data_IF_678750228094
#
_entry.id   IF_678750228094
#
_cell.length_a   1.000
_cell.length_b   1.000
_cell.length_c   1.000
_cell.angle_alpha   90.00
_cell.angle_beta   90.00
_cell.angle_gamma   90.00
#
_symmetry.space_group_name_H-M   'P 1'
#
loop_
_entity.id
_entity.type
_entity.pdbx_description
1 polymer ?
#
# COMPACT_ATOMS: atom_id res chain seq x y z
N UNK A 1 -9.09 -19.08 -7.49
CA UNK A 1 -9.59 -18.03 -8.23
C UNK A 1 -7.85 -18.25 -8.83
N UNK A 2 -7.65 -18.28 -10.25
CA UNK A 2 -6.28 -18.05 -10.74
C UNK A 2 -6.13 -16.33 -10.62
N UNK A 3 -4.74 -15.99 -9.91
CA UNK A 3 -4.21 -14.50 -9.41
C UNK A 3 -4.47 -14.17 -11.08
N UNK A 4 -4.83 -12.71 -10.74
CA UNK A 4 -5.30 -11.82 -12.19
C UNK A 4 -4.01 -10.78 -11.95
N UNK A 5 -3.39 -10.50 -13.08
CA UNK A 5 -2.90 -9.36 -13.29
C UNK A 5 -3.00 -8.34 -14.05
N UNK A 6 -2.80 -6.94 -14.30
CA UNK A 6 -2.99 -5.97 -15.13
C UNK A 6 -1.83 -4.89 -15.16
N UNK A 7 -2.21 -4.70 -16.22
CA UNK A 7 -1.09 -3.44 -16.25
C UNK A 7 -1.76 -2.29 -17.38
N UNK A 8 -1.90 -0.51 -16.55
CA UNK A 8 -2.90 -0.09 -17.19
C UNK A 8 -1.71 1.42 -17.26
N UNK A 9 -1.53 1.52 -18.80
CA UNK A 9 -0.83 3.02 -18.77
C UNK A 9 -2.31 3.96 -19.27
N UNK A 10 -1.48 5.07 -18.57
CA UNK A 10 -2.83 6.11 -18.37
C UNK A 10 -2.91 7.61 -19.24
N UNK A 11 -1.28 7.43 -19.60
CA UNK A 11 -0.96 9.06 -20.05
C UNK A 11 -0.99 9.60 -18.59
N UNK A 12 -1.10 10.98 -19.15
CA UNK A 12 -0.79 11.75 -17.74
C UNK A 12 -1.92 11.58 -16.40
N UNK A 13 -3.20 11.00 -16.75
CA UNK A 13 -4.20 10.83 -15.75
C UNK A 13 -3.99 9.89 -14.83
N UNK A 14 -2.62 9.34 -14.37
CA UNK A 14 -2.52 8.52 -13.32
C UNK A 14 -3.03 8.50 -12.17
N UNK A 15 -3.48 9.92 -11.65
CA UNK A 15 -3.96 9.92 -10.04
C UNK A 15 -5.65 9.97 -10.25
N UNK A 16 -6.21 9.91 -11.61
CA UNK A 16 -7.56 9.63 -11.94
C UNK A 16 -8.06 8.50 -11.95
N UNK A 17 -7.41 7.77 -12.55
CA UNK A 17 -7.22 6.02 -12.77
C UNK A 17 -7.12 5.56 -10.92
N UNK A 18 -5.90 5.89 -10.55
CA UNK A 18 -5.82 5.28 -9.14
C UNK A 18 -7.02 6.33 -8.52
N UNK A 19 -7.57 6.99 -7.99
CA UNK A 19 -8.96 7.37 -7.46
C UNK A 19 -9.98 6.53 -8.08
N UNK A 20 -10.27 6.42 -9.21
CA UNK A 20 -11.36 5.55 -9.77
C UNK A 20 -10.92 4.17 -9.78
N UNK A 21 -9.88 3.47 -9.47
CA UNK A 21 -10.03 2.15 -8.90
C UNK A 21 -10.46 2.01 -7.20
N UNK A 22 -9.95 2.83 -6.84
CA UNK A 22 -9.99 2.89 -5.16
C UNK A 22 -11.70 3.39 -5.09
N UNK A 23 -11.94 4.07 -5.67
CA UNK A 23 -13.51 4.32 -5.81
C UNK A 23 -14.53 3.06 -6.39
N UNK A 24 -14.26 2.39 -7.44
CA UNK A 24 -14.61 1.43 -7.81
C UNK A 24 -14.50 0.16 -7.10
N UNK A 25 -13.21 -0.09 -6.17
CA UNK A 25 -13.36 -1.26 -5.29
C UNK A 25 -14.03 -0.94 -4.04
N UNK A 26 -13.96 0.33 -3.70
CA UNK A 26 -14.55 0.88 -2.11
C UNK A 26 -16.14 0.37 -2.70
N UNK A 27 -16.74 0.85 -3.65
CA UNK A 27 -18.30 0.40 -3.66
C UNK A 27 -18.64 -0.80 -4.33
N UNK A 28 -17.60 -1.03 -4.84
CA UNK A 28 -18.30 -2.97 -5.01
C UNK A 28 -17.64 -4.06 -4.01
N UNK A 29 -17.10 -3.30 -3.14
CA UNK A 29 -17.00 -3.91 -1.90
C UNK A 29 -18.17 -3.74 -0.81
N UNK A 30 -18.62 -2.43 -0.42
CA UNK A 30 -19.35 -2.27 -0.03
C UNK A 30 -21.07 -2.62 -0.46
N UNK A 31 -21.05 -2.68 -1.71
CA UNK A 31 -22.00 -4.09 -2.03
C UNK A 31 -22.14 -5.48 -1.48
N UNK A 32 -21.11 -5.99 -0.94
CA UNK A 32 -20.88 -7.15 -0.87
C UNK A 32 -20.72 -7.22 0.45
N UNK A 33 -20.02 -6.74 1.58
CA UNK A 33 -19.91 -6.59 2.85
C UNK A 33 -19.85 -5.10 3.52
N UNK A 34 -19.91 -4.94 4.66
CA UNK A 34 -20.14 -3.75 5.44
C UNK A 34 -19.07 -2.36 5.57
N UNK A 35 -17.72 -3.41 5.32
CA UNK A 35 -16.50 -2.61 5.62
C UNK A 35 -15.47 -2.46 4.12
N UNK A 36 -14.84 -1.62 3.95
CA UNK A 36 -13.81 -1.40 2.74
C UNK A 36 -12.72 -1.34 3.60
N UNK A 37 -11.48 -2.49 3.50
CA UNK A 37 -10.45 -2.40 4.16
C UNK A 37 -9.38 -2.04 3.55
N UNK A 38 -8.95 -0.73 3.06
CA UNK A 38 -8.01 -0.42 2.14
C UNK A 38 -6.29 -0.32 3.47
N UNK A 39 -5.15 -0.69 2.69
CA UNK A 39 -3.99 -0.13 3.53
C UNK A 39 -3.69 0.96 1.88
N UNK A 40 -2.60 1.95 2.81
CA UNK A 40 -2.52 2.90 1.38
C UNK A 40 -0.23 3.19 2.47
N UNK A 41 0.29 3.66 1.21
CA UNK A 41 1.65 3.77 1.53
C UNK A 41 2.02 5.23 1.41
N UNK A 42 2.83 5.69 2.02
CA UNK A 42 2.87 7.20 1.86
C UNK A 42 3.95 7.70 0.64
N UNK A 43 4.45 8.63 -0.10
CA UNK A 43 4.90 9.30 -0.60
C UNK A 43 3.88 9.81 -1.42
N UNK A 44 4.43 10.07 -2.67
CA UNK A 44 3.55 10.38 -3.89
C UNK A 44 2.31 9.92 -4.43
N UNK A 45 1.99 8.86 -3.65
CA UNK A 45 0.65 8.35 -3.45
C UNK A 45 -0.19 8.92 -2.28
N UNK A 46 0.59 9.09 -1.10
CA UNK A 46 -0.33 10.03 -0.33
C UNK A 46 -1.01 11.24 -0.64
N UNK A 47 0.01 11.73 -1.12
CA UNK A 47 -0.06 12.99 -2.32
C UNK A 47 -1.42 13.33 -3.52
N UNK A 48 -1.20 11.44 -4.21
CA UNK A 48 -2.42 11.59 -4.72
C UNK A 48 -4.09 11.38 -3.99
N UNK A 49 -4.00 10.80 -2.94
CA UNK A 49 -4.78 10.28 -2.04
C UNK A 49 -5.68 11.80 -1.64
N UNK A 50 -4.93 12.39 -1.03
CA UNK A 50 -4.94 13.49 -0.46
C UNK A 50 -5.79 14.43 -1.50
N UNK A 51 -5.26 15.10 -2.44
CA UNK A 51 -5.90 15.73 -3.59
C UNK A 51 -7.32 15.34 -3.83
N UNK A 52 -7.37 14.11 -3.91
CA UNK A 52 -8.36 13.78 -4.79
C UNK A 52 -9.32 12.41 -3.97
N UNK A 53 -9.31 12.11 -2.79
CA UNK A 53 -10.18 10.96 -1.86
C UNK A 53 -11.44 11.51 -1.48
N UNK A 54 -11.60 13.17 -1.10
CA UNK A 54 -12.39 13.58 -0.55
C UNK A 54 -13.68 13.62 -1.72
N UNK A 55 -13.48 13.47 -2.91
CA UNK A 55 -14.01 13.68 -4.15
C UNK A 55 -15.18 12.12 -4.43
N UNK A 56 -14.83 11.16 -4.08
CA UNK A 56 -15.02 10.09 -4.13
C UNK A 56 -16.03 10.07 -3.70
N UNK A 57 -17.33 8.97 -4.68
CA UNK A 57 -18.33 8.72 -4.51
C UNK A 57 -18.84 7.41 -3.95
N UNK A 58 -18.00 7.55 -2.10
CA UNK A 58 -18.16 6.06 -1.35
C UNK A 58 -18.59 6.86 -0.02
N UNK A 59 -19.09 6.06 0.74
CA UNK A 59 -19.35 5.76 2.08
C UNK A 59 -18.34 5.83 2.96
N UNK A 60 -17.59 6.77 3.13
CA UNK A 60 -16.39 6.70 3.82
C UNK A 60 -16.74 6.35 5.59
N UNK A 61 -18.21 6.07 5.85
CA UNK A 61 -17.98 5.85 7.59
C UNK A 61 -17.55 4.78 7.28
N UNK A 62 -18.10 4.02 6.75
CA UNK A 62 -17.86 2.89 6.37
C UNK A 62 -16.14 2.08 6.01
N UNK A 63 -15.50 3.03 5.85
CA UNK A 63 -14.05 2.42 5.25
C UNK A 63 -13.09 2.33 6.78
N UNK A 64 -12.46 1.83 6.26
CA UNK A 64 -11.24 1.35 7.43
C UNK A 64 -9.61 1.37 6.81
N UNK A 65 -9.20 2.95 6.77
CA UNK A 65 -7.67 3.24 6.27
C UNK A 65 -6.68 2.81 6.71
N UNK A 66 -5.83 1.77 6.44
CA UNK A 66 -4.33 1.42 7.43
C UNK A 66 -3.21 1.86 6.56
N UNK A 67 -2.34 2.41 6.78
CA UNK A 67 -0.51 2.30 6.30
C UNK A 67 -0.10 0.76 6.51
N UNK A 68 0.44 0.64 5.23
CA UNK A 68 1.13 -0.26 4.34
C UNK A 68 2.82 -0.18 5.57
N UNK A 69 3.09 0.64 5.58
CA UNK A 69 3.93 1.22 6.50
C UNK A 69 4.26 2.85 7.35
N UNK A 70 4.95 2.56 8.24
CA UNK A 70 4.77 3.74 8.80
C UNK A 70 6.29 4.62 9.26
N UNK A 71 6.94 5.45 9.38
CA UNK A 71 8.13 6.22 10.08
C UNK A 71 7.65 6.27 11.52
N UNK A 72 8.75 5.92 12.03
CA UNK A 72 8.15 6.13 13.57
C UNK A 72 8.51 7.13 13.84
N UNK A 73 8.26 8.12 13.84
CA UNK A 73 8.61 9.83 13.93
C UNK A 73 6.87 10.03 14.52
N UNK A 74 7.33 11.70 15.11
CA UNK A 74 5.93 12.00 15.78
C UNK A 74 5.42 12.35 14.26
N UNK A 75 4.36 12.66 14.22
CA UNK A 75 2.49 12.72 13.71
C UNK A 75 2.88 14.01 12.79
N UNK A 76 3.65 15.18 13.56
CA UNK A 76 3.47 16.30 12.96
C UNK A 76 5.42 16.20 11.92
N UNK A 77 5.51 15.67 11.99
CA UNK A 77 7.01 14.87 11.53
C UNK A 77 6.34 14.87 10.15
N UNK A 78 7.39 15.77 9.10
CA UNK A 78 6.94 15.67 7.44
C UNK A 78 7.22 14.09 6.72
N UNK A 79 7.73 13.43 7.47
CA UNK A 79 7.88 11.82 7.27
C UNK A 79 6.99 10.76 7.75
N UNK A 80 6.09 11.23 8.39
CA UNK A 80 4.77 10.66 8.74
C UNK A 80 3.90 10.35 7.44
N UNK A 81 3.65 9.05 7.13
CA UNK A 81 2.55 8.76 6.20
C UNK A 81 1.45 8.77 6.74
N UNK A 82 0.99 9.08 8.13
CA UNK A 82 -0.08 9.50 9.10
C UNK A 82 -0.47 11.26 9.07
N UNK A 83 0.72 11.71 9.00
CA UNK A 83 1.31 12.86 9.58
C UNK A 83 0.23 13.29 7.93
N UNK A 84 0.79 13.39 6.70
CA UNK A 84 0.13 13.44 5.83
C UNK A 84 -1.14 13.70 5.50
N UNK A 85 -1.80 12.62 5.57
CA UNK A 85 -3.09 12.41 5.69
C UNK A 85 -3.73 13.51 7.01
N UNK A 86 -3.01 13.66 7.69
CA UNK A 86 -3.90 14.24 8.64
C UNK A 86 -3.64 16.16 8.82
N UNK A 87 -2.71 16.59 7.60
CA UNK A 87 -2.23 17.85 6.94
C UNK A 87 -2.87 18.51 6.31
N UNK A 88 -3.34 17.21 4.86
CA UNK A 88 -3.27 17.83 3.65
C UNK A 88 -4.39 17.31 3.33
N UNK A 89 -5.08 15.85 4.00
CA UNK A 89 -6.46 15.57 3.50
C UNK A 89 -7.48 15.86 5.04
N UNK A 90 -7.53 15.25 6.55
CA UNK A 90 -8.50 15.68 7.39
C UNK A 90 -8.42 16.91 7.78
N UNK A 91 -7.70 17.89 7.27
CA UNK A 91 -7.86 19.29 8.15
C UNK A 91 -8.39 20.39 6.87
N UNK A 92 -8.77 19.63 5.62
CA UNK A 92 -9.85 20.25 4.80
C UNK A 92 -10.93 19.94 4.53
N UNK A 93 -10.86 18.40 4.96
CA UNK A 93 -11.60 17.76 4.55
C UNK A 93 -12.82 17.12 5.87
N UNK A 94 -14.31 16.99 5.46
CA UNK A 94 -15.27 16.87 7.35
C UNK A 94 -16.09 15.60 6.34
N UNK A 95 -16.19 15.11 5.11
CA UNK A 95 -16.99 13.78 4.85
C UNK A 95 -16.26 12.82 5.23
N UNK A 96 -14.88 12.73 5.79
CA UNK A 96 -14.36 11.42 6.11
C UNK A 96 -13.33 11.99 7.08
N UNK A 97 -14.21 10.65 8.28
CA UNK A 97 -14.31 10.51 9.65
C UNK A 97 -12.64 10.17 9.86
N UNK A 98 -12.10 11.27 10.83
CA UNK A 98 -11.02 10.77 11.43
C UNK A 98 -10.75 9.30 12.10
N UNK A 99 -11.85 9.02 12.56
CA UNK A 99 -11.98 7.80 13.35
C UNK A 99 -11.94 6.35 11.98
N UNK A 100 -12.13 6.84 11.13
CA UNK A 100 -11.86 5.06 10.11
C UNK A 100 -10.19 5.18 9.67
N UNK A 101 -8.85 6.42 9.59
CA UNK A 101 -7.71 5.94 10.27
C UNK A 101 -7.31 5.22 11.68
N UNK A 102 -6.57 4.14 10.99
CA UNK A 102 -6.16 3.42 11.62
C UNK A 102 -4.13 3.36 11.90
N UNK A 103 -3.41 4.57 12.51
CA UNK A 103 -2.31 4.41 12.33
C UNK A 103 -1.40 3.43 13.46
N UNK A 104 -0.42 3.62 12.80
CA UNK A 104 0.79 3.14 13.83
C UNK A 104 0.89 3.85 15.45
N UNK A 105 1.23 3.43 16.18
CA UNK A 105 1.22 4.42 17.40
C UNK A 105 2.88 4.39 17.64
N UNK A 106 2.97 5.84 16.75
CA UNK A 106 4.47 5.83 16.63
C UNK A 106 4.87 6.78 18.29
N UNK A 107 4.60 6.68 18.96
CA UNK A 107 4.92 6.78 20.66
C UNK A 107 5.39 5.83 21.47
N UNK A 108 5.58 4.63 20.77
CA UNK A 108 5.98 3.20 21.73
C UNK A 108 7.22 2.87 20.71
N UNK A 109 7.87 2.49 21.28
CA UNK A 109 9.05 2.08 20.87
C UNK A 109 8.74 1.56 19.68
N UNK A 110 9.81 1.01 18.62
CA UNK A 110 9.37 0.35 17.07
C UNK A 110 8.70 -1.03 17.07
N UNK A 111 9.28 -1.91 18.07
CA UNK A 111 9.29 -3.14 18.57
C UNK A 111 7.50 -3.29 18.85
N UNK A 112 7.41 -2.41 19.80
CA UNK A 112 5.85 -2.49 20.27
C UNK A 112 4.82 -1.55 19.71
N UNK A 113 5.59 -1.02 18.20
CA UNK A 113 4.41 -0.16 17.94
C UNK A 113 4.07 -1.65 16.94
N UNK A 114 5.16 -1.81 16.30
CA UNK A 114 4.92 -3.25 15.20
C UNK A 114 4.01 -4.25 15.95
N UNK A 115 4.00 -4.92 17.31
CA UNK A 115 3.48 -5.75 17.56
C UNK A 115 1.83 -4.75 18.24
N UNK A 116 1.86 -3.70 18.45
CA UNK A 116 0.35 -2.81 18.79
C UNK A 116 -0.28 -2.88 17.46
N UNK A 117 0.56 -2.64 16.76
CA UNK A 117 -0.07 -2.47 14.82
C UNK A 117 -0.91 -3.54 14.43
N UNK A 118 0.03 -4.62 14.57
CA UNK A 118 -0.70 -5.93 14.45
C UNK A 118 -2.01 -6.16 14.99
N UNK A 119 -1.86 -6.00 16.67
CA UNK A 119 -3.15 -6.04 17.60
C UNK A 119 -4.35 -5.99 16.73
N UNK A 120 -3.68 -4.07 16.51
CA UNK A 120 -5.01 -3.41 16.01
C UNK A 120 -5.64 -3.58 14.58
N UNK A 121 -4.68 -4.39 13.71
CA UNK A 121 -5.23 -5.00 12.66
C UNK A 121 -6.50 -6.49 12.71
N UNK A 122 -5.36 -7.17 13.68
CA UNK A 122 -6.32 -8.60 13.68
C UNK A 122 -7.62 -7.95 14.77
N UNK A 123 -7.58 -7.49 15.35
CA UNK A 123 -9.04 -6.93 16.37
C UNK A 123 -9.93 -6.14 14.90
N UNK A 124 -9.47 -5.17 14.31
CA UNK A 124 -10.66 -4.81 13.46
C UNK A 124 -11.09 -5.67 12.43
N UNK A 125 -10.37 -6.74 12.07
CA UNK A 125 -10.52 -7.78 11.24
C UNK A 125 -11.57 -9.03 11.57
N UNK A 126 -11.32 -8.73 12.92
CA UNK A 126 -12.46 -9.94 14.25
C UNK A 126 -11.83 -11.37 14.51
N UNK A 127 -10.42 -11.34 14.02
CA UNK A 127 -9.52 -12.06 13.97
C UNK A 127 -9.20 -12.81 15.41
N UNK A 128 -9.62 -14.04 15.26
CA UNK A 128 -9.24 -14.55 17.14
C UNK A 128 -7.85 -16.25 17.08
N UNK A 129 -8.00 -16.45 15.54
CA UNK A 129 -6.78 -17.62 16.07
C UNK A 129 -5.64 -17.01 15.39
N UNK A 130 -4.35 -17.57 16.04
CA UNK A 130 -3.20 -16.97 15.40
C UNK A 130 -2.85 -17.21 14.00
N UNK A 131 -3.55 -17.68 13.36
CA UNK A 131 -2.77 -18.45 12.01
C UNK A 131 -3.71 -17.97 11.17
N UNK A 132 -5.17 -17.38 11.57
CA UNK A 132 -5.79 -16.72 10.64
C UNK A 132 -5.07 -15.43 10.05
N UNK A 133 -5.05 -14.86 8.82
CA UNK A 133 -4.22 -13.75 8.06
C UNK A 133 -5.30 -13.02 7.62
N UNK A 134 -5.34 -11.57 7.65
CA UNK A 134 -6.24 -10.87 7.56
C UNK A 134 -6.23 -10.54 6.17
N UNK A 135 -7.02 -9.99 5.27
CA UNK A 135 -7.10 -9.97 4.10
C UNK A 135 -7.70 -8.56 3.50
N UNK A 136 -7.26 -7.92 3.23
CA UNK A 136 -7.12 -6.74 2.95
C UNK A 136 -8.12 -6.65 1.41
N UNK A 137 -8.96 -5.32 1.33
CA UNK A 137 -9.81 -5.32 -0.15
C UNK A 137 -9.13 -4.94 -1.11
N UNK A 138 -8.34 -3.74 -0.58
CA UNK A 138 -6.90 -3.41 -1.72
C UNK A 138 -5.94 -2.85 -0.81
N UNK A 139 -4.45 -3.10 -1.46
CA UNK A 139 -3.41 -2.12 -0.72
C UNK A 139 -2.62 -1.69 -1.81
N UNK A 140 -2.70 -0.14 -1.21
CA UNK A 140 -2.23 0.71 -2.72
C UNK A 140 -0.72 0.90 -1.99
N UNK A 141 0.18 1.08 -3.07
CA UNK A 141 1.70 0.37 -3.04
C UNK A 141 2.80 1.34 -3.60
N UNK A 142 3.53 1.26 -3.04
CA UNK A 142 4.58 2.08 -3.95
C UNK A 142 6.22 1.67 -4.01
N UNK A 143 6.81 1.78 -5.58
CA UNK A 143 8.23 1.75 -4.95
C UNK A 143 9.20 2.60 -5.29
N UNK A 144 10.17 1.90 -4.90
CA UNK A 144 11.82 3.05 -4.33
C UNK A 144 12.47 3.19 -5.79
N UNK A 145 13.32 4.07 -5.94
CA UNK A 145 14.29 3.58 -7.33
C UNK A 145 15.35 2.50 -6.96
N UNK A 146 15.39 1.55 -5.89
CA UNK A 146 15.68 0.38 -5.54
C UNK A 146 14.65 -0.54 -5.14
N UNK A 147 13.58 -0.43 -5.32
CA UNK A 147 12.52 -1.44 -5.62
C UNK A 147 11.88 -2.24 -4.51
N UNK A 148 12.31 -1.03 -3.39
CA UNK A 148 11.37 -1.30 -2.11
C UNK A 148 10.65 -1.41 -2.35
N UNK A 149 9.24 -2.10 -1.83
CA UNK A 149 7.94 -1.38 -1.32
C UNK A 149 7.24 -1.66 0.16
N UNK A 150 6.71 -0.88 -0.02
CA UNK A 150 6.59 -0.10 2.01
C UNK A 150 7.47 0.29 2.71
N UNK A 151 8.14 -0.52 3.57
CA UNK A 151 9.63 -0.81 4.00
C UNK A 151 10.28 -1.58 3.72
N UNK A 152 9.87 -3.18 2.97
CA UNK A 152 10.84 -4.14 2.80
C UNK A 152 11.55 -3.78 1.72
N UNK A 153 13.11 -3.59 2.28
CA UNK A 153 14.61 -3.59 1.47
C UNK A 153 14.74 -4.84 0.76
N UNK A 154 15.71 -4.51 -0.26
CA UNK A 154 16.79 -5.48 -1.21
C UNK A 154 17.51 -5.70 0.01
N UNK A 155 17.34 -7.00 -0.20
CA UNK A 155 18.62 -7.99 0.89
C UNK A 155 18.13 -7.88 2.41
N UNK A 156 17.52 -7.18 2.31
CA UNK A 156 16.32 -7.04 4.54
C UNK A 156 16.25 -8.44 4.69
N UNK A 157 16.60 -9.09 6.05
CA UNK A 157 16.10 -10.17 6.35
C UNK A 157 14.69 -10.48 6.25
N UNK A 158 14.32 -9.53 6.48
CA UNK A 158 12.65 -9.56 6.32
C UNK A 158 11.51 -10.12 5.30
N UNK A 159 12.55 -9.93 4.14
CA UNK A 159 12.25 -10.82 2.65
C UNK A 159 11.63 -11.95 2.93
N UNK A 160 12.40 -13.02 3.74
CA UNK A 160 12.13 -14.52 4.32
C UNK A 160 11.31 -14.47 5.51
N UNK A 161 10.93 -13.47 6.14
CA UNK A 161 9.70 -13.73 6.64
C UNK A 161 8.29 -14.31 6.33
N UNK A 162 7.48 -15.16 7.26
CA UNK A 162 6.75 -16.16 6.49
C UNK A 162 5.54 -16.47 7.06
N UNK A 163 5.79 -15.61 8.79
CA UNK A 163 4.43 -15.67 9.51
C UNK A 163 4.41 -14.97 10.45
N UNK A 164 5.24 -13.69 10.29
CA UNK A 164 4.84 -12.14 11.00
C UNK A 164 4.06 -11.36 10.07
N UNK A 165 2.82 -10.86 10.42
CA UNK A 165 2.28 -10.18 9.67
C UNK A 165 2.37 -8.75 9.38
N UNK A 166 3.43 -7.98 10.77
CA UNK A 166 3.66 -6.54 11.02
C UNK A 166 5.14 -6.78 11.39
N UNK A 167 6.26 -6.16 10.38
CA UNK A 167 7.34 -6.07 11.27
C UNK A 167 8.11 -4.58 11.85
N UNK A 168 8.92 -4.84 13.21
CA UNK A 168 9.66 -3.40 12.89
C UNK A 168 11.02 -3.42 12.42
N UNK A 169 11.41 -2.24 12.18
CA UNK A 169 12.31 -2.06 10.93
C UNK A 169 13.55 -1.06 12.17
N UNK A 170 14.54 -1.30 12.79
CA UNK A 170 15.39 -0.52 13.37
C UNK A 170 16.42 0.19 12.67
N UNK A 171 16.86 -0.08 11.55
CA UNK A 171 17.79 0.29 10.48
C UNK A 171 17.29 0.48 9.40
N UNK A 172 16.66 0.63 8.52
CA UNK A 172 16.33 1.29 7.54
C UNK A 172 17.19 1.48 6.93
N UNK A 173 17.85 1.17 5.58
CA UNK A 173 18.86 1.76 4.33
C UNK A 173 18.36 3.10 4.16
N UNK A 174 17.19 3.78 4.33
CA UNK A 174 16.85 5.42 4.07
C UNK A 174 16.03 5.94 5.42
N UNK A 175 16.79 7.11 5.46
CA UNK A 175 16.13 7.97 6.73
C UNK A 175 14.59 8.17 6.29
N UNK A 176 13.94 8.08 7.58
CA UNK A 176 14.44 7.62 9.10
C UNK A 176 14.49 6.65 9.21
N UNK A 177 15.47 5.87 9.80
CA UNK A 177 15.96 4.38 10.50
C UNK A 177 14.70 3.99 10.79
N UNK A 178 13.87 4.31 11.77
CA UNK A 178 12.76 3.33 12.84
C UNK A 178 11.41 3.22 11.55
N UNK A 179 11.13 1.70 11.55
CA UNK A 179 9.90 2.23 10.56
C UNK A 179 9.15 0.63 10.73
N UNK A 180 7.69 0.37 11.04
CA UNK A 180 6.85 -0.20 10.58
C UNK A 180 5.96 -0.99 9.60
N UNK A 181 6.36 -1.59 9.30
CA UNK A 181 5.75 -2.41 8.21
C UNK A 181 4.91 -3.66 7.95
N UNK A 182 3.77 -3.82 6.95
CA UNK A 182 3.41 -4.84 6.82
C UNK A 182 4.41 -5.42 6.02
N UNK A 183 4.48 -7.00 6.70
CA UNK A 183 5.09 -8.17 5.79
C UNK A 183 4.82 -8.93 4.34
N UNK A 184 5.60 -8.99 3.72
CA UNK A 184 5.06 -10.29 2.52
C UNK A 184 3.78 -11.19 2.43
N UNK A 185 3.86 -11.80 3.63
CA UNK A 185 2.61 -12.90 4.33
C UNK A 185 1.69 -11.80 4.09
N UNK A 186 1.26 -10.54 4.56
CA UNK A 186 0.36 -10.04 5.03
C UNK A 186 -0.12 -9.49 3.70
N UNK A 187 0.73 -8.78 2.99
CA UNK A 187 0.67 -7.83 1.61
C UNK A 187 0.08 -9.14 0.48
N UNK A 188 0.67 -9.88 0.47
CA UNK A 188 -0.07 -11.49 -0.21
C UNK A 188 -1.22 -11.83 -0.10
N UNK A 189 -1.86 -11.29 0.81
CA UNK A 189 -3.04 -12.02 1.20
C UNK A 189 -4.19 -11.15 1.06
N UNK A 190 -3.72 -9.91 0.60
CA UNK A 190 -4.90 -9.31 0.21
C UNK A 190 -5.48 -9.37 -1.13
N UNK A 191 -6.72 -9.43 -1.79
CA UNK A 191 -7.70 -8.87 -2.47
C UNK A 191 -7.30 -8.65 -3.93
N UNK A 192 -6.57 -7.28 -3.64
CA UNK A 192 -5.85 -6.50 -4.70
C UNK A 192 -4.31 -6.03 -4.07
N UNK A 193 -3.75 -6.06 -4.97
CA UNK A 193 -2.35 -5.00 -4.65
C UNK A 193 -2.37 -4.10 -6.16
N UNK A 194 -2.29 -3.11 -5.74
CA UNK A 194 -2.35 -1.97 -6.85
C UNK A 194 -0.90 -0.98 -6.51
N UNK A 195 0.10 -1.13 -7.21
CA UNK A 195 0.92 -0.58 -7.28
C UNK A 195 0.80 0.97 -8.63
N UNK A 196 1.40 2.18 -7.83
CA UNK A 196 1.28 3.24 -8.70
C UNK A 196 2.53 3.66 -9.35
N UNK A 197 2.74 4.18 -10.40
CA UNK A 197 3.99 4.56 -10.75
C UNK A 197 3.81 6.16 -11.99
N UNK A 198 4.24 7.01 -10.88
CA UNK A 198 4.18 8.46 -11.46
C UNK A 198 5.50 9.11 -12.07
N UNK A 199 5.81 9.75 -12.94
CA UNK A 199 7.09 10.17 -12.70
C UNK A 199 8.32 9.73 -13.84
N UNK A 200 9.16 10.00 -15.10
CA UNK A 200 10.30 8.87 -15.85
C UNK A 200 11.34 8.26 -14.99
N UNK A 201 11.65 8.74 -13.75
CA UNK A 201 12.47 8.57 -13.27
C UNK A 201 12.30 7.29 -12.14
N UNK A 202 10.82 6.17 -12.70
CA UNK A 202 10.16 4.82 -12.38
C UNK A 202 10.80 4.32 -13.31
N UNK A 203 10.91 4.28 -14.68
CA UNK A 203 10.88 3.80 -15.99
C UNK A 203 11.36 2.31 -15.79
N UNK A 204 12.70 2.39 -15.62
CA UNK A 204 13.68 1.82 -15.05
C UNK A 204 13.18 0.66 -14.54
N UNK A 205 13.14 1.07 -12.95
CA UNK A 205 12.61 0.38 -12.05
C UNK A 205 11.51 -0.36 -12.16
N UNK A 206 10.21 0.08 -12.99
CA UNK A 206 9.07 -0.45 -13.30
C UNK A 206 9.26 -1.71 -14.51
N UNK A 207 9.96 -1.43 -14.82
CA UNK A 207 10.08 -2.28 -16.28
C UNK A 207 11.02 -3.41 -15.42
N UNK A 208 12.60 -3.60 -14.66
CA UNK A 208 12.56 -4.77 -13.35
C UNK A 208 11.63 -5.50 -12.81
N UNK A 209 10.58 -4.75 -12.42
CA UNK A 209 9.42 -5.34 -11.32
C UNK A 209 8.62 -6.22 -12.40
N UNK A 210 8.26 -5.70 -13.90
CA UNK A 210 6.57 -6.31 -14.31
C UNK A 210 7.30 -6.73 -15.38
N UNK A 211 8.61 -6.44 -16.31
CA UNK A 211 8.98 -7.13 -17.41
C UNK A 211 9.96 -8.19 -16.93
N UNK A 212 11.26 -7.77 -16.24
CA UNK A 212 12.47 -8.69 -16.07
C UNK A 212 11.98 -9.40 -14.95
N UNK A 213 10.76 -9.07 -13.96
CA UNK A 213 10.42 -10.13 -13.24
C UNK A 213 11.81 -10.53 -12.03
N UNK A 214 12.72 -9.42 -11.47
CA UNK A 214 13.86 -9.39 -11.35
C UNK A 214 13.01 -9.50 -9.31
N UNK A 215 13.64 -10.60 -8.92
CA UNK A 215 12.55 -11.23 -7.82
C UNK A 215 14.05 -10.31 -6.28
N UNK A 216 15.39 -10.18 -7.20
CA UNK A 216 15.92 -9.53 -5.84
C UNK A 216 15.37 -8.29 -5.34
N UNK A 217 14.41 -7.56 -6.24
CA UNK A 217 13.25 -6.89 -5.75
C UNK A 217 12.32 -6.61 -5.21
N UNK A 218 11.78 -6.17 -3.89
CA UNK A 218 10.95 -6.84 -3.12
C UNK A 218 9.19 -6.39 -3.42
N UNK A 219 9.64 -5.23 -4.55
CA UNK A 219 8.30 -5.02 -5.23
C UNK A 219 7.87 -6.38 -6.14
N UNK A 220 8.94 -6.94 -6.70
CA UNK A 220 8.25 -7.89 -7.55
C UNK A 220 7.68 -9.23 -6.64
N UNK A 221 8.10 -9.31 -5.75
CA UNK A 221 7.93 -10.27 -4.34
C UNK A 221 6.35 -10.47 -4.48
N UNK A 222 5.68 -9.06 -4.48
CA UNK A 222 4.24 -8.81 -4.42
C UNK A 222 3.32 -9.24 -5.25
N UNK A 223 2.93 -10.98 -5.55
CA UNK A 223 2.17 -11.28 -6.20
C UNK A 223 1.14 -12.39 -5.47
N UNK A 224 0.28 -11.67 -5.59
CA UNK A 224 -0.66 -12.14 -4.39
C UNK A 224 -1.42 -13.78 -5.22
N UNK A 225 -1.16 -14.38 -4.72
CA UNK A 225 -1.90 -15.79 -5.33
C UNK A 225 -3.15 -15.84 -5.32
N UNK A 226 -3.81 -15.70 -4.55
CA UNK A 226 -5.38 -15.89 -4.79
C UNK A 226 -5.87 -14.23 -4.95
N UNK A 227 -5.31 -13.46 -5.12
CA UNK A 227 -5.66 -11.68 -5.48
C UNK A 227 -5.70 -11.49 -7.02
N UNK A 228 -5.57 -10.09 -6.84
CA UNK A 228 -5.25 -9.34 -8.07
C UNK A 228 -3.84 -8.36 -7.59
N UNK A 229 -3.02 -8.64 -8.55
CA UNK A 229 -2.03 -7.72 -8.96
C UNK A 229 -2.29 -6.66 -10.07
N UNK A 230 -2.21 -5.23 -9.80
CA UNK A 230 -2.45 -4.01 -10.73
C UNK A 230 -1.10 -2.89 -10.78
N UNK A 231 -0.78 -3.01 -11.76
CA UNK A 231 0.36 -1.45 -12.00
C UNK A 231 -0.52 -0.53 -13.02
N UNK A 232 -0.50 0.80 -12.21
CA UNK A 232 -1.07 1.51 -13.09
C UNK A 232 0.42 2.70 -13.15
N UNK A 233 0.61 2.83 -14.46
CA UNK A 233 1.46 3.64 -14.83
C UNK A 233 1.40 4.75 -15.78
N UNK A 234 1.92 6.11 -15.26
CA UNK A 234 1.63 7.29 -16.33
C UNK A 234 2.76 6.79 -17.63
N UNK A 235 2.46 7.72 -18.67
CA UNK A 235 3.18 7.19 -20.01
C UNK A 235 4.84 7.82 -19.22
N UNK A 236 5.20 8.35 -19.05
CA UNK A 236 6.72 8.82 -18.66
C UNK A 236 7.05 7.34 -17.86
N UNK A 237 6.75 6.68 -17.07
CA UNK A 237 7.11 5.61 -16.08
C UNK A 237 7.14 4.70 -16.60
N UNK A 238 6.08 4.41 -17.52
CA UNK A 238 5.31 3.06 -18.51
C UNK A 238 6.77 3.17 -19.69
N UNK A 239 7.77 4.05 -20.01
CA UNK A 239 8.20 4.15 -21.12
C UNK A 239 8.83 3.06 -21.66
N UNK A 240 9.23 2.34 -20.60
CA UNK A 240 10.58 0.91 -21.25
C UNK A 240 9.20 -0.27 -21.18
N UNK A 241 8.28 -0.12 -21.21
CA UNK A 241 7.11 -1.48 -21.76
C UNK A 241 6.29 -1.02 -22.95
N UNK A 242 6.78 -2.21 -23.54
CA UNK A 242 6.07 -2.03 -24.84
C UNK A 242 5.08 -2.50 -25.52
N UNK A 243 4.67 -3.72 -24.63
CA UNK A 243 3.49 -4.64 -24.74
C UNK A 243 2.85 -4.83 -23.15
N UNK A 244 1.82 -5.30 -23.13
CA UNK A 244 1.38 -6.07 -21.99
C UNK A 244 2.18 -7.19 -21.14
N UNK A 245 2.94 -6.56 -20.11
CA UNK A 245 3.50 -7.54 -19.22
C UNK A 245 3.06 -8.70 -18.79
N UNK A 246 1.31 -9.30 -18.95
CA UNK A 246 1.00 -9.98 -18.06
C UNK A 246 0.22 -10.86 -18.90
N UNK A 247 0.34 -10.27 -20.49
CA UNK A 247 -0.70 -11.08 -22.04
C UNK A 247 -0.02 -12.73 -22.25
N UNK A 248 0.67 -13.25 -21.07
CA UNK A 248 1.41 -14.31 -21.24
C UNK A 248 1.30 -15.62 -19.69
N UNK A 249 0.69 -14.58 -18.79
CA UNK A 249 0.86 -15.49 -17.06
C UNK A 249 -0.40 -15.86 -16.89
#
# INVERSE_FOLDING_TARGET
MSAKRAFYRTGDAICDEILGLLEKFANETLAKQDKFRVGVSGGSLADILCEGMSDLRSDFSKWQIFFCDERVVPVADKDSTFGIFKRDLLAHCKNIPESVFFPVNTALDVNEAAADYERTIRKTFGLEKPEEIPSFDLLILGFGPDGHTASLFPGHPLLEEKKKLVAPIENSPKPPPKRVTMTLPLINNAKVCLFGAQGGGKAEMLKRIVMDRDTSLPATLVDPPNGELIFVACDAAGALIEDDPFAKS
#
